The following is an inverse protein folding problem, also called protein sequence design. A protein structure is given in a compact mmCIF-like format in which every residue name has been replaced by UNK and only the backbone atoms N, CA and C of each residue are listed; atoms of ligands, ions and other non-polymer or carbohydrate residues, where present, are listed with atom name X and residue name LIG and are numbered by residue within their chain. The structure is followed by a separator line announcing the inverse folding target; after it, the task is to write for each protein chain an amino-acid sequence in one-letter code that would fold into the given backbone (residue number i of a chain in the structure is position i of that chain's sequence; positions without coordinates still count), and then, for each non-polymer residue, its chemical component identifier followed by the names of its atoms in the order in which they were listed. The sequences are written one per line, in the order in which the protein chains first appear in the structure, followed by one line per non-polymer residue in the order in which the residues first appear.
data_IF_048349429850
#
_entry.id   IF_048349429850
#
_cell.length_a   1.000
_cell.length_b   1.000
_cell.length_c   1.000
_cell.angle_alpha   90.00
_cell.angle_beta   90.00
_cell.angle_gamma   90.00
#
_symmetry.space_group_name_H-M   'P 1'
#
loop_
_entity.id
_entity.type
_entity.pdbx_description
1 polymer ?
#
# COMPACT_ATOMS: atom_id res chain seq x y z
N UNK A 1 -27.10 54.17 -24.53
CA UNK A 1 -27.08 54.29 -22.97
C UNK A 1 -27.77 52.46 -22.29
N UNK A 2 -29.25 52.57 -22.22
CA UNK A 2 -29.39 51.41 -21.20
C UNK A 2 -28.71 50.11 -21.77
N UNK A 3 -28.34 49.08 -22.92
CA UNK A 3 -27.64 48.58 -23.44
C UNK A 3 -26.34 48.29 -22.42
N UNK A 4 -25.86 49.32 -22.36
CA UNK A 4 -24.38 49.56 -21.27
C UNK A 4 -24.50 49.29 -20.12
N UNK A 5 -25.69 49.88 -19.85
CA UNK A 5 -26.17 49.60 -17.92
C UNK A 5 -26.57 48.19 -17.84
N UNK A 6 -27.15 47.55 -18.58
CA UNK A 6 -27.90 45.95 -18.65
C UNK A 6 -26.83 45.52 -18.66
N UNK A 7 -25.42 45.49 -19.30
CA UNK A 7 -24.29 44.80 -19.79
C UNK A 7 -23.42 44.82 -18.50
N UNK A 8 -23.06 45.96 -18.16
CA UNK A 8 -22.18 46.07 -16.95
C UNK A 8 -22.75 45.55 -15.97
N UNK A 9 -24.53 45.36 -15.36
CA UNK A 9 -24.72 44.40 -14.16
C UNK A 9 -25.37 43.40 -14.43
N UNK A 10 -24.79 42.59 -15.38
CA UNK A 10 -25.23 41.44 -16.10
C UNK A 10 -23.86 40.82 -15.58
N UNK A 11 -22.57 41.79 -16.31
CA UNK A 11 -21.07 41.32 -15.93
C UNK A 11 -21.03 41.12 -14.11
N UNK A 12 -21.17 42.15 -13.69
CA UNK A 12 -21.30 42.22 -12.02
C UNK A 12 -22.04 41.11 -11.55
N UNK A 13 -22.74 40.05 -11.67
CA UNK A 13 -23.60 39.37 -11.04
C UNK A 13 -22.81 37.59 -11.99
N UNK A 14 -22.41 37.98 -12.81
CA UNK A 14 -21.42 36.57 -13.21
C UNK A 14 -20.18 36.22 -12.92
N UNK A 15 -19.75 37.04 -12.32
CA UNK A 15 -18.19 37.64 -11.95
C UNK A 15 -18.06 36.96 -11.12
N UNK A 16 -19.19 36.54 -9.70
CA UNK A 16 -18.62 35.87 -8.19
C UNK A 16 -19.02 34.81 -8.77
N UNK A 17 -20.05 34.20 -9.35
CA UNK A 17 -20.50 32.77 -9.91
C UNK A 17 -19.06 32.42 -10.76
N UNK A 18 -19.16 32.87 -11.80
CA UNK A 18 -18.16 32.28 -12.35
C UNK A 18 -16.73 32.03 -11.48
N UNK A 19 -15.97 32.60 -10.66
CA UNK A 19 -15.50 32.75 -9.72
C UNK A 19 -15.79 31.20 -8.41
N UNK A 20 -17.05 31.44 -8.03
CA UNK A 20 -17.27 30.29 -7.39
C UNK A 20 -16.85 28.98 -7.99
N UNK A 21 -18.05 28.88 -9.16
CA UNK A 21 -17.36 27.49 -10.06
C UNK A 21 -16.04 26.80 -10.64
N UNK A 22 -15.17 28.09 -10.85
CA UNK A 22 -14.03 27.44 -11.10
C UNK A 22 -12.86 27.50 -10.13
N UNK A 23 -13.52 28.16 -8.80
CA UNK A 23 -12.97 27.15 -7.60
C UNK A 23 -13.59 25.78 -7.33
N UNK A 24 -14.59 25.47 -7.24
CA UNK A 24 -15.25 24.14 -7.16
C UNK A 24 -14.14 23.16 -8.16
N UNK A 25 -14.60 23.16 -9.41
CA UNK A 25 -13.92 22.79 -10.35
C UNK A 25 -12.31 22.47 -10.00
N UNK A 26 -11.69 23.59 -9.93
CA UNK A 26 -10.10 23.15 -9.33
C UNK A 26 -9.62 22.28 -8.41
N UNK A 27 -10.85 22.56 -6.86
CA UNK A 27 -10.76 21.65 -6.13
C UNK A 27 -11.28 20.19 -6.00
N UNK A 28 -12.28 19.91 -6.89
CA UNK A 28 -12.53 18.72 -7.83
C UNK A 28 -11.13 17.89 -8.01
N UNK A 29 -10.71 18.60 -9.31
CA UNK A 29 -9.66 18.45 -10.15
C UNK A 29 -8.27 17.96 -9.10
N UNK A 30 -8.16 18.62 -8.48
CA UNK A 30 -7.10 18.32 -7.27
C UNK A 30 -7.02 16.89 -6.15
N UNK A 31 -8.18 16.99 -5.96
CA UNK A 31 -9.29 15.43 -5.27
C UNK A 31 -8.96 14.69 -6.50
N UNK A 32 -9.32 14.66 -7.04
CA UNK A 32 -9.21 13.56 -8.29
C UNK A 32 -7.94 13.13 -8.67
N UNK A 33 -6.86 14.33 -8.85
CA UNK A 33 -5.89 13.40 -9.23
C UNK A 33 -5.18 13.25 -7.99
N UNK A 34 -4.90 13.56 -6.38
CA UNK A 34 -4.63 12.51 -5.46
C UNK A 34 -5.21 11.53 -5.66
N UNK A 35 -6.58 10.90 -5.39
CA UNK A 35 -7.29 9.78 -5.41
C UNK A 35 -6.59 8.91 -6.62
N UNK A 36 -6.30 9.30 -7.43
CA UNK A 36 -5.41 8.27 -8.65
C UNK A 36 -4.58 7.92 -8.19
N UNK A 37 -3.48 9.01 -7.66
CA UNK A 37 -2.38 9.05 -7.27
C UNK A 37 -1.86 8.05 -5.90
N UNK A 38 -2.73 8.36 -4.77
CA UNK A 38 -3.29 7.07 -3.93
C UNK A 38 -3.42 5.73 -4.46
N UNK A 39 -4.31 5.70 -5.48
CA UNK A 39 -4.66 4.60 -5.97
C UNK A 39 -3.29 3.71 -6.36
N UNK A 40 -3.08 4.35 -7.51
CA UNK A 40 -1.22 4.17 -8.42
C UNK A 40 -0.42 3.61 -6.94
N UNK A 41 -0.04 4.27 -5.53
CA UNK A 41 0.87 3.87 -5.03
C UNK A 41 0.32 2.33 -4.27
N UNK A 42 -0.87 2.32 -3.68
CA UNK A 42 -1.46 1.29 -3.67
C UNK A 42 -1.36 -0.04 -3.96
N UNK A 43 -1.26 0.06 -5.76
CA UNK A 43 -1.28 -1.08 -6.43
C UNK A 43 0.47 -1.16 -6.10
N UNK A 44 0.84 -0.57 -6.32
CA UNK A 44 2.47 -0.45 -6.58
C UNK A 44 2.53 -1.11 -5.51
N UNK A 45 2.37 -1.00 -4.46
CA UNK A 45 2.79 -1.57 -3.03
C UNK A 45 2.52 -3.16 -2.80
N UNK A 46 1.04 -3.11 -3.30
CA UNK A 46 0.13 -4.97 -3.86
C UNK A 46 1.21 -5.44 -4.48
N UNK A 47 1.72 -4.74 -5.75
CA UNK A 47 2.34 -5.36 -6.94
C UNK A 47 3.68 -6.16 -6.29
N UNK A 48 4.68 -5.13 -5.06
CA UNK A 48 5.88 -5.44 -4.47
C UNK A 48 5.31 -6.50 -3.50
N UNK A 49 4.67 -6.59 -2.85
CA UNK A 49 4.21 -7.59 -1.73
C UNK A 49 3.52 -8.87 -2.45
N UNK A 50 3.15 -8.88 -3.71
CA UNK A 50 2.93 -10.33 -4.32
C UNK A 50 3.87 -10.98 -4.68
N UNK A 51 4.66 -10.07 -5.22
CA UNK A 51 5.99 -10.73 -6.20
C UNK A 51 6.96 -10.95 -4.91
N UNK A 52 7.19 -10.79 -3.81
CA UNK A 52 8.20 -11.19 -2.68
C UNK A 52 7.83 -12.22 -2.40
N UNK A 53 5.85 -12.24 -1.91
CA UNK A 53 5.36 -13.80 -1.42
C UNK A 53 5.36 -14.81 -2.69
N UNK A 54 5.77 -14.60 -3.96
CA UNK A 54 5.63 -15.84 -4.83
C UNK A 54 7.55 -16.13 -4.26
N UNK A 55 8.42 -15.40 -3.89
CA UNK A 55 10.11 -15.80 -3.81
C UNK A 55 9.96 -16.70 -3.01
N UNK A 56 10.01 -16.44 -1.79
CA UNK A 56 9.96 -17.26 -0.72
C UNK A 56 9.38 -18.51 -0.46
N UNK A 57 7.99 -18.47 -1.40
CA UNK A 57 7.09 -19.63 -1.49
C UNK A 57 7.79 -20.99 -2.42
N UNK A 58 8.19 -20.16 -3.95
CA UNK A 58 9.36 -20.81 -4.81
C UNK A 58 10.60 -21.45 -4.30
N UNK A 59 10.64 -20.69 -2.86
CA UNK A 59 12.39 -21.42 -2.77
C UNK A 59 11.76 -22.76 -1.49
N UNK A 60 10.42 -22.57 -0.76
CA UNK A 60 9.98 -23.64 -0.31
C UNK A 60 9.67 -24.78 -0.73
N UNK A 61 9.04 -24.65 -2.24
CA UNK A 61 8.12 -25.43 -2.84
C UNK A 61 9.32 -26.10 -3.63
N UNK A 62 10.67 -25.63 -4.20
CA UNK A 62 11.55 -26.26 -4.49
C UNK A 62 13.07 -26.59 -3.48
N UNK A 63 12.72 -27.52 -2.01
CA UNK A 63 12.99 -27.60 -0.36
C UNK A 63 14.66 -26.76 -0.33
N UNK A 64 14.86 -25.54 -1.30
CA UNK A 64 15.87 -24.32 -0.87
C UNK A 64 15.83 -23.64 0.47
N UNK A 65 15.56 -24.79 1.56
CA UNK A 65 15.48 -23.56 3.02
C UNK A 65 16.00 -22.39 3.65
N UNK A 66 17.27 -22.78 2.91
CA UNK A 66 18.23 -21.77 3.37
C UNK A 66 18.14 -20.15 2.41
N UNK A 67 17.53 -20.36 1.43
CA UNK A 67 16.96 -19.03 0.68
C UNK A 67 15.84 -18.70 1.27
N UNK A 68 15.52 -19.58 1.47
CA UNK A 68 13.87 -19.50 1.91
C UNK A 68 13.76 -18.39 2.89
N UNK A 69 14.97 -18.98 3.85
CA UNK A 69 15.02 -18.26 5.27
C UNK A 69 15.53 -17.03 5.21
N UNK A 70 16.72 -17.13 4.32
CA UNK A 70 17.33 -15.81 4.11
C UNK A 70 16.48 -14.63 3.70
N UNK A 71 15.26 -14.93 2.23
CA UNK A 71 14.46 -13.66 2.52
C UNK A 71 13.64 -13.44 3.45
N UNK A 72 12.81 -14.74 4.23
CA UNK A 72 11.55 -14.18 5.05
C UNK A 72 12.29 -13.35 6.10
N UNK A 73 13.92 -13.62 6.56
CA UNK A 73 14.36 -12.92 7.66
C UNK A 73 14.53 -11.37 7.34
N UNK A 74 14.78 -11.25 5.61
CA UNK A 74 15.06 -9.93 5.04
C UNK A 74 13.84 -9.00 5.50
N UNK A 75 12.89 -10.01 4.75
CA UNK A 75 11.40 -9.62 4.97
C UNK A 75 11.24 -9.06 6.39
N UNK A 76 11.41 -9.91 8.02
CA UNK A 76 10.99 -9.63 8.96
C UNK A 76 11.39 -8.39 9.36
N UNK A 77 12.78 -7.60 8.82
CA UNK A 77 12.78 -6.28 9.15
C UNK A 77 12.76 -4.98 8.21
N UNK A 78 11.48 -5.19 7.47
CA UNK A 78 10.71 -4.24 6.74
C UNK A 78 9.19 -4.16 7.59
N UNK A 79 8.84 -2.66 7.40
CA UNK A 79 8.03 -2.43 8.08
C UNK A 79 6.14 -3.09 7.51
N UNK A 80 6.17 -4.63 7.26
CA UNK A 80 4.79 -4.89 6.65
C UNK A 80 3.71 -5.53 8.19
N UNK A 81 2.45 -5.45 7.70
CA UNK A 81 1.66 -5.09 8.67
C UNK A 81 1.86 -6.73 9.25
N UNK A 82 0.78 -6.53 10.25
CA UNK A 82 1.57 -7.33 11.60
C UNK A 82 0.89 -8.81 11.19
N UNK A 83 -0.07 -9.05 9.94
CA UNK A 83 -0.73 -10.33 9.84
C UNK A 83 0.08 -11.02 9.00
N UNK A 84 1.12 -9.73 8.43
CA UNK A 84 2.31 -10.65 7.24
C UNK A 84 3.25 -10.85 8.16
N UNK A 85 3.45 -10.26 9.31
CA UNK A 85 4.54 -10.91 9.87
C UNK A 85 4.32 -11.95 10.84
N UNK A 86 2.87 -11.73 11.22
CA UNK A 86 2.65 -13.44 11.71
C UNK A 86 2.75 -14.86 10.78
N UNK A 87 2.48 -14.36 9.45
CA UNK A 87 2.95 -15.55 8.35
C UNK A 87 4.62 -15.96 8.09
N UNK A 88 5.12 -14.80 8.35
CA UNK A 88 6.84 -14.82 7.58
C UNK A 88 7.06 -15.61 9.10
N UNK A 89 6.70 -15.05 10.54
CA UNK A 89 7.33 -16.17 11.65
C UNK A 89 6.92 -17.43 11.71
N UNK A 90 5.63 -17.80 11.60
CA UNK A 90 4.89 -19.21 11.30
C UNK A 90 5.79 -20.06 10.15
N UNK A 91 6.30 -19.02 8.88
CA UNK A 91 7.03 -19.96 7.82
C UNK A 91 7.99 -20.32 8.46
N UNK A 92 8.75 -19.37 9.08
CA UNK A 92 10.30 -19.52 9.50
C UNK A 92 10.01 -20.83 10.49
N UNK A 93 9.31 -20.73 11.73
CA UNK A 93 9.29 -21.92 12.48
C UNK A 93 9.29 -23.10 11.85
N UNK A 94 8.07 -23.51 10.62
CA UNK A 94 7.87 -24.46 9.94
C UNK A 94 9.36 -25.21 9.07
N UNK A 95 9.87 -23.93 8.77
CA UNK A 95 11.24 -24.80 8.03
C UNK A 95 12.43 -25.26 9.09
N UNK A 96 11.91 -24.63 10.36
CA UNK A 96 13.30 -24.65 11.26
C UNK A 96 12.71 -26.18 12.23
N UNK A 97 11.30 -26.32 12.53
CA UNK A 97 11.23 -27.49 12.71
C UNK A 97 11.40 -28.70 11.77
N UNK A 98 11.13 -28.65 10.27
CA UNK A 98 11.61 -29.28 9.47
C UNK A 98 13.07 -30.11 9.55
N UNK A 99 13.83 -28.72 9.66
CA UNK A 99 15.36 -28.72 9.74
C UNK A 99 16.45 -29.18 11.31
N UNK A 100 15.25 -29.56 12.40
CA UNK A 100 15.59 -30.57 13.66
C UNK A 100 15.74 -28.76 14.52
N UNK A 101 15.32 -27.90 14.21
CA UNK A 101 16.25 -27.16 15.00
C UNK A 101 14.88 -26.68 15.95
N UNK A 102 14.07 -27.55 16.73
CA UNK A 102 12.77 -27.12 17.24
C UNK A 102 13.25 -25.91 18.16
N UNK A 103 14.33 -25.75 18.81
CA UNK A 103 14.30 -25.17 20.13
C UNK A 103 14.46 -23.52 19.49
N UNK A 104 14.65 -23.41 18.47
CA UNK A 104 14.62 -21.73 17.31
C UNK A 104 13.09 -22.10 17.14
N UNK A 105 12.90 -22.91 16.34
CA UNK A 105 10.94 -22.86 15.84
C UNK A 105 10.20 -22.50 16.94
N UNK A 106 10.27 -22.51 18.27
CA UNK A 106 9.34 -22.13 19.20
C UNK A 106 9.16 -21.14 19.67
N UNK A 107 10.68 -20.10 19.32
CA UNK A 107 10.79 -18.77 19.69
C UNK A 107 10.43 -17.58 18.67
N UNK A 108 10.15 -18.58 17.36
CA UNK A 108 9.11 -17.56 16.08
C UNK A 108 7.87 -17.94 16.21
N UNK A 109 7.20 -19.37 16.96
CA UNK A 109 5.85 -19.36 16.79
C UNK A 109 5.62 -18.72 18.27
N UNK A 110 5.97 -18.20 19.53
CA UNK A 110 5.87 -17.45 20.51
C UNK A 110 5.66 -16.04 19.78
N UNK A 111 6.35 -15.70 18.90
CA UNK A 111 6.06 -13.98 18.20
C UNK A 111 5.03 -14.27 17.48
N UNK A 112 4.29 -15.22 17.16
CA UNK A 112 2.80 -15.44 16.07
C UNK A 112 1.80 -15.06 17.15
N UNK A 113 1.87 -15.81 18.76
CA UNK A 113 0.72 -15.96 19.75
C UNK A 113 0.63 -14.66 20.62
N UNK A 114 1.97 -13.77 20.68
CA UNK A 114 1.94 -12.47 21.18
C UNK A 114 1.25 -11.36 20.21
#
# INVERSE_FOLDING_TARGET
MIAIVYLSIVGILLTPITLILTKQVIYFNFNLLCLNFSSLKSLTEILHLTNQDLKYKTYIQNKQWTFALYELDKELNENYPINQLIQFNYAIGLILENNSYNHIATKYYNKVNN
#
